data_IF_169843661183
#
_entry.id   IF_169843661183
#
_cell.length_a   1.000
_cell.length_b   1.000
_cell.length_c   1.000
_cell.angle_alpha   90.00
_cell.angle_beta   90.00
_cell.angle_gamma   90.00
#
_symmetry.space_group_name_H-M   'P 1'
#
loop_
_entity.id
_entity.type
_entity.pdbx_description
1 polymer ?
#
# COMPACT_ATOMS: atom_id res chain seq x y z
N UNK A 1 -12.78 14.33 11.84
CA UNK A 1 -12.13 13.51 10.99
C UNK A 1 -11.33 13.22 11.79
N UNK A 2 -11.36 11.40 12.22
CA UNK A 2 -10.69 10.65 13.50
C UNK A 2 -9.30 9.71 12.48
N UNK A 3 -8.31 10.23 12.83
CA UNK A 3 -6.74 9.62 12.52
C UNK A 3 -6.14 10.06 11.32
N UNK A 4 -5.49 10.81 11.99
CA UNK A 4 -4.18 11.32 10.36
C UNK A 4 -3.30 10.69 10.34
N UNK A 5 -3.05 10.38 8.70
CA UNK A 5 -2.27 9.63 7.86
C UNK A 5 -1.44 10.39 7.29
N UNK A 6 -0.25 9.77 7.51
CA UNK A 6 0.71 10.83 6.61
C UNK A 6 1.16 9.53 5.42
N UNK A 7 0.90 9.85 4.10
CA UNK A 7 1.48 8.74 3.37
C UNK A 7 2.44 9.78 2.58
N UNK A 8 3.53 8.46 2.40
CA UNK A 8 5.15 8.66 1.67
C UNK A 8 5.10 7.79 0.48
N UNK A 9 4.49 8.52 -0.90
CA UNK A 9 4.38 7.72 -2.01
C UNK A 9 4.62 8.46 -3.08
N UNK A 10 4.59 8.08 -4.29
CA UNK A 10 4.47 8.74 -5.47
C UNK A 10 3.21 8.86 -6.18
N UNK A 11 3.22 9.72 -6.84
CA UNK A 11 1.87 10.73 -7.19
C UNK A 11 1.42 10.35 -8.83
N UNK A 12 0.58 9.21 -8.97
CA UNK A 12 -0.37 8.80 -10.18
C UNK A 12 -1.27 10.09 -10.68
N UNK A 13 -0.91 10.77 -11.65
CA UNK A 13 -1.61 11.68 -12.55
C UNK A 13 -2.78 10.89 -13.08
N UNK A 14 -2.97 10.09 -13.37
CA UNK A 14 -4.45 9.22 -13.49
C UNK A 14 -5.12 9.30 -12.48
N UNK A 15 -4.94 9.42 -11.27
CA UNK A 15 -5.57 9.32 -9.88
C UNK A 15 -6.13 8.04 -9.66
N UNK A 16 -5.89 6.63 -9.77
CA UNK A 16 -6.14 5.79 -9.88
C UNK A 16 -5.61 4.55 -8.97
N UNK A 17 -4.06 5.25 -8.43
CA UNK A 17 -3.28 5.10 -7.57
C UNK A 17 -2.76 5.52 -7.02
N UNK A 18 -1.13 5.78 -6.07
CA UNK A 18 -0.67 6.57 -5.65
C UNK A 18 -1.35 7.34 -4.75
N UNK A 19 -0.44 8.50 -3.87
CA UNK A 19 -1.06 9.58 -3.34
C UNK A 19 -2.59 9.99 -3.30
N UNK A 20 -2.86 9.69 -4.89
CA UNK A 20 -4.56 10.37 -5.54
C UNK A 20 -5.27 9.12 -4.69
N UNK A 21 -5.02 7.88 -4.81
CA UNK A 21 -5.64 6.81 -3.96
C UNK A 21 -5.65 6.56 -2.63
N UNK A 22 -4.51 6.93 -2.27
CA UNK A 22 -4.47 7.21 -0.69
C UNK A 22 -5.18 8.00 -0.30
N UNK A 23 -4.96 9.58 -0.50
CA UNK A 23 -6.10 10.55 -0.08
C UNK A 23 -7.37 10.11 -0.26
N UNK A 24 -7.98 9.64 -0.65
CA UNK A 24 -9.34 9.26 -1.35
C UNK A 24 -9.86 8.51 -0.22
N UNK A 25 -8.90 7.38 -0.35
CA UNK A 25 -9.47 6.46 0.39
C UNK A 25 -9.20 6.90 1.93
N UNK A 26 -8.42 7.11 2.40
CA UNK A 26 -8.44 7.46 4.00
C UNK A 26 -8.99 8.77 4.37
N UNK A 27 -10.00 9.79 3.02
CA UNK A 27 -10.63 10.85 3.15
C UNK A 27 -12.33 10.13 3.49
N UNK A 28 -12.58 9.08 2.40
CA UNK A 28 -13.53 7.97 2.26
C UNK A 28 -13.53 7.12 3.57
N UNK A 29 -12.81 7.20 4.33
CA UNK A 29 -12.79 6.52 5.70
C UNK A 29 -13.08 7.42 7.07
N UNK A 30 -13.08 8.76 6.43
CA UNK A 30 -13.02 9.31 7.52
C UNK A 30 -11.85 10.17 8.21
N UNK A 31 -10.42 9.83 8.21
CA UNK A 31 -9.47 10.12 8.17
C UNK A 31 -8.98 11.33 7.45
N UNK A 32 -7.89 12.11 7.96
CA UNK A 32 -7.47 13.60 7.29
C UNK A 32 -6.03 12.85 6.93
N UNK A 33 -5.77 12.78 5.15
CA UNK A 33 -4.65 12.55 4.76
C UNK A 33 -3.65 13.90 4.43
N UNK A 34 -2.42 13.10 4.48
CA UNK A 34 -0.98 14.47 4.43
C UNK A 34 0.17 13.43 3.40
N UNK A 35 0.50 14.35 3.02
CA UNK A 35 1.61 13.44 1.87
C UNK A 35 2.82 14.31 1.76
N UNK A 36 3.82 12.96 2.00
CA UNK A 36 5.16 13.40 1.33
C UNK A 36 5.46 12.81 -0.16
N UNK A 37 5.80 13.86 -1.07
CA UNK A 37 5.63 13.00 -1.95
C UNK A 37 7.31 12.55 -2.91
N UNK A 38 7.01 11.38 -3.27
CA UNK A 38 8.48 10.59 -3.53
C UNK A 38 8.75 10.77 -5.12
N UNK A 39 7.56 10.73 -6.10
CA UNK A 39 7.79 11.13 -7.38
C UNK A 39 6.92 11.46 -7.98
N UNK A 40 6.42 11.97 -8.91
CA UNK A 40 5.67 12.55 -9.77
C UNK A 40 5.69 11.51 -11.00
N UNK A 41 4.55 10.58 -11.70
CA UNK A 41 4.37 9.70 -13.01
C UNK A 41 3.74 10.78 -14.06
N UNK A 42 3.86 10.94 -15.05
CA UNK A 42 3.45 10.81 -16.44
C UNK A 42 2.12 9.54 -16.33
N UNK A 43 1.30 9.08 -16.09
CA UNK A 43 0.41 8.13 -15.98
C UNK A 43 -1.22 7.96 -16.17
N UNK A 44 -1.86 7.17 -16.93
CA UNK A 44 -2.98 7.19 -17.60
C UNK A 44 -3.72 5.49 -17.28
N UNK A 45 -4.36 4.79 -18.06
CA UNK A 45 -4.75 3.57 -17.74
C UNK A 45 -4.00 2.18 -18.36
N UNK A 46 -3.62 2.98 -19.33
CA UNK A 46 -3.34 2.12 -20.07
C UNK A 46 -1.06 1.70 -19.93
N UNK A 47 -0.72 2.84 -19.02
CA UNK A 47 0.70 2.75 -18.41
C UNK A 47 1.37 3.68 -18.02
N UNK A 48 2.80 4.00 -17.68
CA UNK A 48 3.48 4.81 -17.09
C UNK A 48 4.54 5.13 -18.38
N UNK A 49 4.50 6.58 -19.09
CA UNK A 49 5.31 7.39 -20.18
C UNK A 49 6.45 7.94 -19.13
N UNK A 50 6.27 8.71 -17.65
CA UNK A 50 7.70 9.13 -17.50
C UNK A 50 7.01 9.39 -15.74
N UNK A 51 8.57 9.10 -15.79
CA UNK A 51 8.62 9.56 -13.97
C UNK A 51 9.54 10.56 -13.38
N UNK A 52 9.43 11.49 -12.79
CA UNK A 52 9.67 12.85 -12.27
C UNK A 52 10.38 12.61 -11.36
N UNK A 53 11.98 12.57 -10.57
CA UNK A 53 12.02 12.10 -9.20
C UNK A 53 11.88 13.35 -8.40
N UNK A 54 11.43 13.58 -7.46
CA UNK A 54 11.57 13.96 -5.54
C UNK A 54 13.40 13.96 -5.06
N UNK A 55 13.99 15.08 -5.28
CA UNK A 55 14.79 14.94 -4.09
C UNK A 55 14.98 14.32 -3.44
N UNK A 56 15.28 13.30 -2.37
CA UNK A 56 15.49 12.50 -1.63
C UNK A 56 15.50 14.21 0.08
N UNK A 57 16.17 14.74 -0.18
CA UNK A 57 16.54 15.59 1.17
C UNK A 57 14.65 16.53 0.87
N UNK A 58 14.24 16.78 -0.51
CA UNK A 58 13.14 17.36 -0.35
C UNK A 58 11.63 16.72 0.23
N UNK A 59 11.96 15.55 -0.07
CA UNK A 59 10.57 14.01 0.33
C UNK A 59 10.73 14.26 1.95
N UNK A 60 12.56 14.46 2.96
CA UNK A 60 12.50 14.27 4.18
C UNK A 60 11.92 15.63 4.68
N UNK A 61 12.33 17.04 3.86
CA UNK A 61 11.55 18.33 4.42
C UNK A 61 10.02 18.28 4.57
N UNK A 62 9.56 17.35 3.40
CA UNK A 62 7.83 17.18 3.97
C UNK A 62 7.83 16.56 4.96
N UNK A 63 7.96 15.55 5.20
CA UNK A 63 7.95 14.57 6.26
C UNK A 63 8.29 15.08 7.30
N UNK A 64 9.06 16.48 7.33
CA UNK A 64 9.31 17.00 8.65
C UNK A 64 8.48 18.06 9.15
N UNK A 65 8.40 19.09 8.03
CA UNK A 65 6.77 20.18 8.07
C UNK A 65 5.67 19.24 8.23
N UNK A 66 5.37 18.28 8.23
CA UNK A 66 4.17 18.08 8.57
C UNK A 66 4.25 16.89 9.58
N UNK A 67 5.39 16.16 10.22
CA UNK A 67 5.71 15.59 11.55
C UNK A 67 5.32 16.68 12.80
N UNK A 68 6.72 17.74 12.45
CA UNK A 68 6.38 18.35 13.75
C UNK A 68 5.06 19.52 14.04
N UNK A 69 4.49 19.55 12.85
CA UNK A 69 3.30 20.41 12.86
C UNK A 69 2.01 19.66 13.62
N UNK A 70 1.40 18.91 12.24
CA UNK A 70 0.33 17.97 12.38
C UNK A 70 0.31 16.87 13.20
N UNK A 71 1.51 16.05 12.87
CA UNK A 71 2.22 14.91 13.76
C UNK A 71 0.97 13.97 12.92
N UNK A 72 1.05 12.49 13.13
CA UNK A 72 0.69 11.53 12.31
C UNK A 72 0.54 9.86 13.34
N UNK A 73 -1.42 9.66 13.64
CA UNK A 73 -1.32 8.04 14.21
C UNK A 73 -1.38 7.25 13.47
N UNK A 74 -0.84 7.02 12.12
CA UNK A 74 -0.19 5.96 11.16
C UNK A 74 0.56 7.05 10.29
N UNK A 75 1.56 5.95 9.51
CA UNK A 75 2.48 6.20 7.89
C UNK A 75 1.66 5.44 7.18
N UNK A 76 1.66 5.66 6.13
CA UNK A 76 1.96 4.82 4.65
C UNK A 76 2.65 5.14 4.08
N UNK A 77 3.43 4.16 3.69
CA UNK A 77 4.85 4.22 3.08
C UNK A 77 4.45 3.39 1.84
N UNK A 78 4.30 3.97 0.27
CA UNK A 78 4.02 3.35 -1.03
C UNK A 78 5.63 3.35 -1.58
N UNK A 79 5.32 3.83 -3.11
CA UNK A 79 6.47 3.85 -3.78
C UNK A 79 7.66 5.16 -3.37
N UNK A 80 8.89 4.34 -3.28
CA UNK A 80 10.08 5.28 -3.21
C UNK A 80 11.12 4.93 -4.09
N UNK A 81 10.59 4.46 -5.30
CA UNK A 81 11.53 4.09 -6.41
C UNK A 81 13.21 4.26 -6.19
N UNK A 82 13.85 4.80 -5.48
CA UNK A 82 15.36 4.70 -5.13
C UNK A 82 16.16 4.24 -4.41
N UNK A 83 17.40 3.38 -3.98
CA UNK A 83 17.50 3.29 -3.07
C UNK A 83 18.05 4.48 -1.81
N UNK A 84 18.53 6.06 -2.63
CA UNK A 84 18.72 7.13 -1.62
C UNK A 84 18.05 7.05 -0.97
N UNK A 85 16.26 7.16 -1.57
CA UNK A 85 15.09 7.88 -0.83
C UNK A 85 15.05 7.15 -0.22
N UNK A 86 14.98 5.62 0.28
CA UNK A 86 14.63 4.73 1.02
C UNK A 86 15.32 4.44 2.18
N UNK A 87 16.99 4.85 2.06
CA UNK A 87 17.35 5.19 3.03
C UNK A 87 17.37 6.44 3.55
N UNK A 88 17.23 7.67 3.08
CA UNK A 88 16.46 8.88 3.66
C UNK A 88 15.29 8.92 4.32
N UNK A 89 14.72 8.05 3.66
CA UNK A 89 12.97 8.02 4.27
C UNK A 89 13.13 7.22 5.76
N UNK A 90 13.76 6.09 5.74
CA UNK A 90 13.95 5.23 6.84
C UNK A 90 14.52 5.85 7.98
N UNK A 91 16.33 6.47 7.60
CA UNK A 91 16.68 7.22 8.50
C UNK A 91 15.73 8.72 9.46
N UNK A 92 14.73 9.08 8.63
CA UNK A 92 13.91 10.28 9.54
C UNK A 92 12.97 9.39 9.97
N UNK A 93 12.79 8.32 9.59
CA UNK A 93 11.05 8.01 10.74
C UNK A 93 11.75 6.80 11.68
N UNK A 94 12.81 6.88 11.20
CA UNK A 94 13.48 5.85 13.00
C UNK A 94 13.79 6.71 13.82
N UNK A 95 14.33 8.21 13.08
CA UNK A 95 14.69 9.02 14.44
C UNK A 95 13.68 10.11 14.68
N UNK A 96 12.32 9.89 14.10
CA UNK A 96 11.42 11.23 14.00
C UNK A 96 9.75 10.44 14.37
N UNK A 97 9.75 8.96 14.52
CA UNK A 97 8.30 8.33 14.05
C UNK A 97 8.27 7.51 15.07
N UNK A 98 9.11 7.56 15.70
CA UNK A 98 8.80 6.80 17.52
C UNK A 98 7.69 6.31 17.86
N UNK A 99 7.13 5.12 17.69
CA UNK A 99 5.98 4.98 18.21
C UNK A 99 4.37 4.91 17.16
N UNK A 100 4.66 5.36 16.01
CA UNK A 100 3.90 5.69 15.24
C UNK A 100 4.07 4.62 14.56
N UNK A 101 2.39 3.54 13.70
CA UNK A 101 2.49 2.41 13.11
C UNK A 101 2.71 3.13 11.39
N UNK A 102 3.72 2.04 11.21
CA UNK A 102 4.12 2.06 9.94
C UNK A 102 3.29 0.99 9.10
N UNK A 103 2.92 1.56 8.14
CA UNK A 103 2.08 0.25 6.96
C UNK A 103 3.09 0.80 5.55
N UNK A 104 3.19 -0.63 5.33
CA UNK A 104 4.23 -0.47 3.82
C UNK A 104 3.72 -1.18 2.65
N UNK A 105 3.46 -0.55 1.92
CA UNK A 105 3.13 -1.45 0.64
C UNK A 105 4.23 -1.53 -0.45
N UNK A 106 4.92 -2.39 -0.68
CA UNK A 106 5.90 -3.21 -1.69
C UNK A 106 6.38 -2.92 -2.65
N UNK A 107 5.39 -1.12 -3.22
CA UNK A 107 5.49 -1.48 -4.51
C UNK A 107 6.61 -1.14 -5.65
N UNK A 108 6.28 -2.54 -6.83
CA UNK A 108 7.87 -2.61 -7.27
C UNK A 108 7.35 -2.84 -8.74
N UNK A 109 6.07 -2.52 -9.24
CA UNK A 109 5.81 -2.81 -10.85
C UNK A 109 4.61 -1.63 -10.69
N UNK A 110 4.50 -0.98 -11.77
CA UNK A 110 3.17 -0.58 -11.74
C UNK A 110 1.80 -1.27 -12.40
N UNK A 111 1.23 -1.30 -12.28
CA UNK A 111 -0.50 -2.06 -13.37
C UNK A 111 0.25 -1.53 -14.74
N UNK A 112 0.63 -2.92 -15.57
CA UNK A 112 0.88 -1.84 -16.98
C UNK A 112 2.16 -2.94 -17.38
N UNK A 113 2.90 -3.45 -16.02
CA UNK A 113 4.41 -3.98 -16.25
C UNK A 113 5.56 -2.84 -16.07
N UNK A 114 5.64 -1.52 -15.82
CA UNK A 114 6.68 -1.07 -15.88
C UNK A 114 7.05 -0.88 -14.17
N UNK A 115 8.75 -1.38 -14.92
CA UNK A 115 8.86 -1.26 -13.46
C UNK A 115 9.27 -0.34 -12.38
N UNK A 116 9.44 0.17 -11.23
CA UNK A 116 8.75 1.11 -10.62
C UNK A 116 10.08 0.83 -9.61
N UNK A 117 10.45 -0.15 -9.11
CA UNK A 117 11.83 -0.38 -7.82
C UNK A 117 12.88 -1.24 -8.68
N UNK A 118 14.50 -0.93 -8.57
CA UNK A 118 15.30 -1.51 -9.50
C UNK A 118 15.53 -2.55 -8.49
N UNK A 119 16.65 -3.90 -8.79
CA UNK A 119 17.50 -4.70 -7.98
C UNK A 119 17.94 -4.14 -6.66
N UNK A 120 18.39 -3.20 -6.71
CA UNK A 120 19.19 -2.56 -5.42
C UNK A 120 18.29 -1.66 -4.87
N UNK A 121 17.15 -1.19 -4.90
CA UNK A 121 16.32 -0.62 -4.05
C UNK A 121 15.32 -1.90 -3.55
N UNK A 122 15.20 -2.48 -4.01
CA UNK A 122 14.27 -4.13 -3.39
C UNK A 122 15.27 -4.57 -2.40
N UNK A 123 16.84 -5.08 -2.47
CA UNK A 123 17.82 -4.95 -1.18
C UNK A 123 17.56 -3.69 -0.52
N UNK A 124 17.44 -2.39 -0.57
CA UNK A 124 17.38 -1.64 0.28
C UNK A 124 16.22 -1.48 0.99
N UNK A 125 14.90 -1.77 0.57
CA UNK A 125 14.15 -2.02 1.09
C UNK A 125 14.09 -2.95 1.99
N UNK A 126 14.34 -4.53 1.79
CA UNK A 126 14.49 -5.36 2.66
C UNK A 126 15.24 -5.07 4.00
N UNK A 127 16.57 -4.47 3.52
CA UNK A 127 17.19 -4.31 4.57
C UNK A 127 17.05 -2.76 5.48
N UNK A 128 16.27 -2.06 5.42
CA UNK A 128 16.22 -0.74 6.16
C UNK A 128 14.18 -0.46 6.58
N UNK A 129 13.21 -0.58 4.86
CA UNK A 129 12.02 -0.20 5.16
C UNK A 129 11.05 -1.44 5.91
N UNK A 130 11.72 -2.69 5.56
CA UNK A 130 10.43 -3.92 6.03
C UNK A 130 10.97 -4.05 7.79
N UNK A 131 11.79 -3.91 8.20
CA UNK A 131 12.56 -3.98 9.73
C UNK A 131 11.54 -2.71 10.49
N UNK A 132 11.49 -1.84 10.54
CA UNK A 132 10.40 -0.87 10.80
C UNK A 132 8.94 -0.46 10.38
N UNK A 133 8.69 -1.75 9.71
CA UNK A 133 6.91 -1.60 9.37
C UNK A 133 6.30 -2.40 10.45
N UNK A 134 4.99 -2.04 11.12
CA UNK A 134 3.70 -2.50 11.89
C UNK A 134 3.48 -3.22 11.16
N UNK A 135 3.11 -2.95 9.59
CA UNK A 135 2.32 -3.76 8.63
C UNK A 135 3.22 -3.95 6.86
N UNK A 136 3.07 -5.26 6.61
CA UNK A 136 4.07 -5.04 5.33
C UNK A 136 3.10 -5.93 4.58
N UNK A 137 2.42 -5.41 3.39
CA UNK A 137 1.48 -5.71 2.57
C UNK A 137 1.76 -5.96 1.00
N UNK A 138 2.33 -7.16 0.93
CA UNK A 138 3.08 -7.70 -0.55
C UNK A 138 1.54 -8.32 -1.02
N UNK A 139 1.74 -8.27 -2.61
CA UNK A 139 1.02 -9.41 -3.68
C UNK A 139 1.85 -10.24 -3.84
N UNK A 140 1.45 -11.59 -4.32
CA UNK A 140 2.54 -12.35 -4.57
C UNK A 140 3.82 -11.99 -5.37
N UNK A 141 3.50 -11.39 -6.06
CA UNK A 141 4.70 -11.35 -7.33
C UNK A 141 5.93 -10.08 -6.11
N UNK A 142 5.05 -9.66 -5.98
CA UNK A 142 6.46 -8.70 -4.54
C UNK A 142 7.12 -9.63 -3.51
N UNK A 143 5.76 -10.97 -2.89
CA UNK A 143 6.48 -11.63 -2.28
C UNK A 143 7.23 -12.37 -2.68
N UNK A 144 7.10 -12.97 -4.01
CA UNK A 144 8.25 -13.84 -4.88
C UNK A 144 9.74 -13.05 -4.71
N UNK A 145 9.39 -11.71 -5.28
CA UNK A 145 10.64 -11.16 -5.46
C UNK A 145 11.33 -10.53 -4.08
N UNK A 146 10.59 -10.85 -2.76
CA UNK A 146 11.27 -10.03 -1.68
C UNK A 146 11.69 -12.08 -1.05
N UNK A 147 11.11 -12.98 -0.98
CA UNK A 147 11.46 -14.46 -0.60
C UNK A 147 12.10 -15.35 -1.33
N UNK A 148 12.49 -14.65 -2.63
CA UNK A 148 13.22 -15.70 -3.98
C UNK A 148 12.58 -17.11 -4.12
N UNK A 149 11.11 -17.29 -3.16
CA UNK A 149 10.24 -18.07 -3.40
C UNK A 149 9.19 -18.27 -5.24
N UNK A 150 9.02 -19.30 -5.43
CA UNK A 150 7.84 -19.46 -6.58
C UNK A 150 6.44 -19.76 -5.58
N UNK A 151 5.48 -18.81 -5.81
CA UNK A 151 4.42 -19.12 -4.89
C UNK A 151 2.99 -19.66 -6.16
N UNK A 152 2.65 -20.65 -6.40
CA UNK A 152 1.94 -21.58 -7.43
C UNK A 152 0.67 -21.67 -6.30
N UNK A 153 0.21 -21.96 -4.99
CA UNK A 153 -0.55 -22.58 -4.94
C UNK A 153 -0.73 -21.65 -3.15
N UNK A 154 -1.83 -22.21 -2.31
CA UNK A 154 -2.36 -21.81 -1.21
C UNK A 154 -0.98 -21.98 -0.02
N UNK A 155 -0.38 -23.65 0.05
CA UNK A 155 0.66 -23.80 0.79
C UNK A 155 2.45 -22.99 0.02
N UNK A 156 2.43 -22.89 -0.81
CA UNK A 156 3.09 -21.94 -1.40
C UNK A 156 3.42 -20.74 -0.65
N UNK A 157 2.06 -20.05 -0.63
CA UNK A 157 1.88 -18.65 -0.01
C UNK A 157 1.69 -18.51 1.56
N UNK A 158 1.47 -20.05 2.19
CA UNK A 158 1.56 -19.97 3.77
C UNK A 158 3.17 -20.10 4.22
N UNK A 159 3.96 -20.58 3.46
CA UNK A 159 5.43 -20.86 3.71
C UNK A 159 5.97 -19.10 3.26
N UNK A 160 5.37 -18.93 2.11
CA UNK A 160 5.86 -17.37 1.70
C UNK A 160 5.89 -16.35 2.78
N UNK A 161 4.40 -16.75 3.68
CA UNK A 161 3.97 -15.31 4.17
C UNK A 161 5.07 -15.33 5.55
N UNK A 162 4.93 -16.55 5.99
CA UNK A 162 5.97 -17.06 6.96
C UNK A 162 7.20 -16.79 7.23
N UNK A 163 7.98 -16.62 5.74
CA UNK A 163 9.14 -16.57 5.57
C UNK A 163 9.15 -14.96 5.51
N UNK A 164 8.02 -13.97 4.84
CA UNK A 164 8.38 -12.79 4.65
C UNK A 164 7.97 -11.94 6.52
N UNK A 165 7.85 -12.81 7.82
CA UNK A 165 7.28 -12.28 8.57
C UNK A 165 9.02 -12.65 9.29
N UNK A 166 9.83 -12.99 9.07
CA UNK A 166 11.48 -13.25 9.50
C UNK A 166 12.20 -12.41 8.57
N UNK A 167 11.32 -11.57 8.19
CA UNK A 167 12.58 -10.33 7.53
C UNK A 167 12.67 -9.15 8.67
N UNK A 168 11.43 -9.05 9.82
CA UNK A 168 11.48 -8.29 10.86
C UNK A 168 10.18 -7.20 10.59
N UNK A 169 9.05 -7.37 9.98
CA UNK A 169 7.93 -6.58 9.67
C UNK A 169 7.36 -7.36 11.10
N UNK A 170 6.17 -6.38 11.90
CA UNK A 170 5.24 -7.09 12.79
C UNK A 170 4.65 -7.78 12.47
N UNK A 171 3.54 -7.34 11.47
CA UNK A 171 2.54 -8.26 10.79
C UNK A 171 3.04 -8.54 9.58
N UNK A 172 2.32 -8.95 8.27
CA UNK A 172 2.74 -9.31 7.10
C UNK A 172 1.03 -9.62 6.85
N UNK A 173 0.48 -9.23 6.04
CA UNK A 173 -0.75 -9.13 4.93
C UNK A 173 -0.31 -9.65 3.60
N UNK A 174 -0.20 -10.59 3.89
CA UNK A 174 0.37 -11.43 1.84
C UNK A 174 -1.41 -11.29 1.11
N UNK A 175 -1.63 -10.65 0.13
CA UNK A 175 -2.58 -10.49 -0.82
C UNK A 175 -2.48 -11.65 -2.00
N UNK A 176 -3.36 -12.29 -1.76
CA UNK A 176 -3.55 -13.62 -2.61
C UNK A 176 -4.60 -13.27 -4.14
N UNK A 177 -4.15 -11.96 -4.48
CA UNK A 177 -5.38 -11.83 -5.29
C UNK A 177 -4.50 -12.33 -6.79
N UNK A 178 -3.71 -12.48 -6.57
CA UNK A 178 -2.80 -12.93 -8.47
C UNK A 178 -2.59 -14.27 -8.36
N UNK A 179 -2.91 -15.40 -7.21
CA UNK A 179 -3.10 -16.65 -7.24
C UNK A 179 -4.66 -16.81 -8.23
N UNK A 180 -4.04 -17.68 -9.90
CA UNK A 180 -4.99 -17.71 -10.56
C UNK A 180 -6.23 -18.99 -10.69
N UNK A 181 -6.15 -20.10 -9.13
CA UNK A 181 -7.18 -20.97 -9.34
C UNK A 181 -8.41 -20.51 -7.86
N UNK A 182 -9.48 -20.61 -8.91
CA UNK A 182 -10.91 -20.36 -8.37
C UNK A 182 -11.12 -18.86 -8.08
N UNK A 183 -12.62 -19.16 -7.78
CA UNK A 183 -13.94 -18.15 -7.70
C UNK A 183 -13.62 -16.96 -6.89
N UNK A 184 -12.96 -17.35 -5.40
CA UNK A 184 -12.23 -16.39 -4.31
C UNK A 184 -10.95 -16.32 -4.03
N UNK A 185 -10.62 -14.85 -3.68
CA UNK A 185 -9.63 -14.64 -3.20
C UNK A 185 -9.31 -14.47 -1.69
N UNK A 186 -7.87 -15.40 -1.50
CA UNK A 186 -7.60 -15.46 -0.47
C UNK A 186 -6.67 -14.44 0.47
N UNK A 187 -6.36 -13.60 1.13
CA UNK A 187 -5.02 -12.83 2.14
C UNK A 187 -5.07 -13.23 3.12
N UNK A 188 -3.59 -13.48 3.67
CA UNK A 188 -3.56 -14.16 4.67
C UNK A 188 -3.13 -13.52 5.46
N UNK A 189 -2.86 -13.24 6.73
CA UNK A 189 -2.63 -12.23 8.03
C UNK A 189 -1.76 -12.98 8.79
N UNK A 190 -0.65 -12.61 8.66
CA UNK A 190 0.77 -13.22 10.09
C UNK A 190 0.78 -12.01 10.98
N UNK A 191 1.31 -12.55 12.07
CA UNK A 191 1.75 -11.73 13.31
C UNK A 191 3.13 -12.52 14.07
N UNK A 192 3.64 -11.48 13.52
CA UNK A 192 5.42 -12.55 13.48
C UNK A 192 5.72 -13.59 12.52
N UNK A 193 6.17 -15.15 12.96
CA UNK A 193 5.80 -16.00 12.22
C UNK A 193 4.66 -16.68 12.06
N UNK A 194 3.87 -16.36 12.80
CA UNK A 194 2.60 -16.99 13.62
C UNK A 194 1.40 -17.05 12.10
N UNK A 195 0.47 -17.59 11.73
CA UNK A 195 -0.61 -17.71 11.22
C UNK A 195 -1.80 -17.02 11.87
N UNK A 196 -2.54 -15.98 11.63
CA UNK A 196 -3.62 -15.30 12.31
C UNK A 196 -4.95 -15.76 11.86
N UNK A 197 -4.86 -15.70 10.58
CA UNK A 197 -6.21 -15.48 9.45
C UNK A 197 -6.17 -15.71 8.23
N UNK A 198 -6.87 -16.27 7.61
CA UNK A 198 -7.32 -16.20 6.42
C UNK A 198 -8.58 -15.72 6.02
N UNK A 199 -8.58 -14.15 5.63
CA UNK A 199 -9.72 -13.26 4.59
C UNK A 199 -10.27 -13.81 3.31
N UNK A 200 -11.46 -14.68 3.34
CA UNK A 200 -11.26 -14.86 1.67
C UNK A 200 -12.80 -14.16 1.35
N UNK A 201 -12.45 -13.88 0.33
CA UNK A 201 -14.16 -13.09 -0.63
C UNK A 201 -14.23 -13.38 -1.62
N UNK A 202 -14.61 -13.07 -2.58
CA UNK A 202 -14.92 -13.46 -4.19
C UNK A 202 -14.15 -12.67 -4.82
N UNK A 203 -14.16 -13.59 -5.81
CA UNK A 203 -13.43 -12.45 -7.35
C UNK A 203 -13.93 -11.95 -7.82
N UNK A 204 -13.70 -10.53 -8.32
CA UNK A 204 -14.38 -9.98 -8.87
C UNK A 204 -13.57 -9.53 -10.06
N UNK A 205 -14.52 -10.15 -11.51
CA UNK A 205 -13.90 -10.12 -12.81
C UNK A 205 -14.08 -8.81 -13.66
N UNK A 206 -12.89 -7.99 -13.58
CA UNK A 206 -13.06 -6.74 -14.00
C UNK A 206 -11.83 -6.55 -14.17
N UNK A 207 -11.20 -5.63 -15.25
CA UNK A 207 -10.13 -5.43 -15.64
C UNK A 207 -10.02 -3.69 -15.06
N UNK A 208 -10.52 -3.30 -14.01
CA UNK A 208 -10.57 -1.95 -12.93
C UNK A 208 -10.03 -2.36 -12.27
N UNK A 209 -9.10 -2.63 -11.93
CA UNK A 209 -8.24 -3.25 -10.76
C UNK A 209 -6.84 -2.65 -10.44
N UNK A 210 -6.50 -0.78 -11.01
CA UNK A 210 -6.14 -0.05 -11.11
C UNK A 210 -5.77 0.66 -9.34
N UNK A 211 -4.76 0.66 -8.39
CA UNK A 211 -4.33 1.30 -7.45
C UNK A 211 -5.14 0.03 -6.14
N UNK A 212 -5.32 -1.45 -6.75
CA UNK A 212 -5.79 -2.02 -5.50
C UNK A 212 -5.08 -2.06 -4.21
N UNK A 213 -3.74 -2.13 -4.74
CA UNK A 213 -2.95 -2.24 -3.44
C UNK A 213 -2.83 -1.06 -2.61
N UNK A 214 -2.42 0.14 -3.46
CA UNK A 214 -2.47 1.68 -2.67
C UNK A 214 -3.94 1.14 -1.61
N UNK A 215 -4.68 1.37 -2.27
CA UNK A 215 -6.08 1.21 -1.42
C UNK A 215 -6.05 0.62 -0.32
N UNK A 216 -5.67 -0.70 -0.43
CA UNK A 216 -5.57 -1.65 0.58
C UNK A 216 -4.67 -0.89 1.86
N UNK A 217 -3.75 -0.86 1.44
CA UNK A 217 -2.47 -0.31 2.45
C UNK A 217 -2.95 0.76 3.45
N UNK A 218 -3.51 1.86 2.53
CA UNK A 218 -4.06 3.26 2.86
C UNK A 218 -5.40 3.27 3.87
N UNK A 219 -6.26 2.29 3.31
CA UNK A 219 -7.54 1.54 4.52
C UNK A 219 -6.97 1.11 5.62
N UNK A 220 -6.32 0.02 5.65
CA UNK A 220 -5.27 -0.27 6.55
C UNK A 220 -4.99 0.86 7.18
N UNK A 221 -4.29 1.57 7.23
CA UNK A 221 -3.39 2.95 7.59
C UNK A 221 -4.71 3.48 8.81
N UNK A 222 -5.82 4.27 8.12
CA UNK A 222 -6.61 4.92 8.34
C UNK A 222 -7.41 3.90 9.13
N UNK A 223 -7.27 2.82 9.35
CA UNK A 223 -7.80 1.58 10.23
C UNK A 223 -7.07 1.65 11.86
N UNK A 224 -5.63 1.31 11.41
CA UNK A 224 -4.89 1.69 12.88
C UNK A 224 -4.74 3.55 13.06
N UNK A 225 -4.79 4.02 12.08
CA UNK A 225 -4.92 5.48 12.57
C UNK A 225 -5.98 6.20 13.68
N UNK A 226 -7.14 5.28 13.28
CA UNK A 226 -8.27 5.08 14.20
C UNK A 226 -8.23 4.75 15.24
N UNK A 227 -7.37 3.63 15.97
CA UNK A 227 -7.31 2.86 16.85
C UNK A 227 -7.96 1.49 16.79
N UNK A 228 -8.11 0.93 15.20
CA UNK A 228 -8.40 -0.63 15.45
C UNK A 228 -7.29 -1.64 15.14
N UNK A 229 -7.61 -2.47 16.03
CA UNK A 229 -6.54 -3.63 15.62
C UNK A 229 -6.15 -4.24 14.11
N UNK A 230 -5.28 -4.49 14.12
CA UNK A 230 -4.12 -4.82 12.69
C UNK A 230 -5.17 -5.83 12.36
N UNK A 231 -6.11 -6.91 12.98
CA UNK A 231 -6.97 -7.85 12.10
C UNK A 231 -8.19 -7.13 11.98
N UNK A 232 -8.45 -5.65 13.02
CA UNK A 232 -9.94 -5.23 12.66
C UNK A 232 -9.85 -4.11 10.82
N UNK A 233 -8.71 -3.53 10.98
CA UNK A 233 -8.21 -2.78 10.12
C UNK A 233 -8.34 -3.32 8.45
N UNK A 234 -7.49 -4.73 8.96
CA UNK A 234 -7.75 -5.38 7.77
C UNK A 234 -8.96 -6.05 7.08
N UNK A 235 -9.85 -6.33 8.07
CA UNK A 235 -11.03 -6.59 7.75
C UNK A 235 -11.75 -5.81 7.08
N UNK A 236 -11.71 -4.49 7.45
CA UNK A 236 -12.42 -2.98 7.24
C UNK A 236 -11.44 -2.82 6.08
N UNK A 237 -10.26 -2.74 5.60
CA UNK A 237 -10.08 -2.58 4.98
C UNK A 237 -10.56 -3.56 3.15
N UNK A 238 -10.59 -4.58 3.51
CA UNK A 238 -10.30 -5.73 2.40
C UNK A 238 -12.25 -5.50 2.19
N UNK A 239 -12.94 -5.34 3.54
CA UNK A 239 -14.49 -4.67 2.48
C UNK A 239 -14.82 -3.82 1.85
N UNK A 240 -13.75 -2.25 2.23
CA UNK A 240 -13.80 -1.47 1.12
C UNK A 240 -13.22 -1.66 0.41
N UNK A 241 -12.64 -1.98 -0.01
CA UNK A 241 -11.47 -2.64 -1.44
C UNK A 241 -12.58 -3.14 -2.61
N UNK A 242 -13.21 -4.24 -1.73
CA UNK A 242 -14.26 -5.00 -2.31
C UNK A 242 -15.41 -4.21 -3.19
N UNK A 243 -15.62 -3.31 -2.26
CA UNK A 243 -17.11 -2.31 -2.71
C UNK A 243 -16.44 -1.65 -3.68
N UNK A 244 -15.59 -1.11 -3.72
CA UNK A 244 -14.78 0.07 -4.66
C UNK A 244 -14.08 -0.72 -5.84
N UNK A 245 -14.06 -2.13 -6.11
CA UNK A 245 -14.00 -2.90 -6.77
C UNK A 245 -15.31 -3.01 -7.58
N UNK A 246 -16.03 -3.39 -6.65
CA UNK A 246 -17.77 -3.58 -7.36
C UNK A 246 -18.38 -2.58 -8.25
N UNK A 247 -17.70 -1.47 -7.32
CA UNK A 247 -18.73 -0.26 -8.01
C UNK A 247 -17.66 1.01 -9.12
N UNK A 248 -16.56 0.12 -9.89
CA UNK A 248 -15.53 0.80 -10.28
C UNK A 248 -16.15 1.61 -11.54
N UNK A 249 -15.83 2.55 -12.04
CA UNK A 249 -16.57 3.82 -12.74
C UNK A 249 -16.49 3.44 -13.98
N UNK A 250 -15.44 2.33 -14.27
CA UNK A 250 -15.34 2.34 -16.07
C UNK A 250 -14.45 2.95 -16.97
N UNK A 251 -13.42 4.44 -16.03
CA UNK A 251 -12.78 5.07 -16.79
C UNK A 251 -11.94 4.28 -16.88
N UNK A 252 -11.34 4.81 -18.81
CA UNK A 252 -10.34 4.98 -19.33
C UNK A 252 -10.13 3.55 -20.48
N UNK A 253 -9.10 3.01 -21.11
CA UNK A 253 -9.25 2.26 -21.92
C UNK A 253 -7.85 0.71 -21.35
N UNK A 254 -7.53 0.83 -20.52
CA UNK A 254 -6.79 0.20 -19.78
C UNK A 254 -6.96 -0.27 -18.78
N UNK A 255 -6.31 -0.48 -17.63
CA UNK A 255 -6.96 -1.23 -16.30
C UNK A 255 -7.32 -0.04 -15.57
N UNK A 256 -9.22 0.21 -15.38
CA UNK A 256 -9.50 1.56 -14.88
C UNK A 256 -9.29 1.44 -13.31
N UNK A 257 -9.73 2.93 -12.75
CA UNK A 257 -9.72 3.06 -11.40
C UNK A 257 -10.87 2.40 -10.84
N UNK A 258 -10.82 1.91 -8.96
CA UNK A 258 -11.28 1.56 -8.47
C UNK A 258 -12.45 3.10 -7.71
N UNK A 259 -13.66 2.80 -7.77
CA UNK A 259 -14.92 4.01 -6.91
C UNK A 259 -14.30 4.15 -5.31
N UNK A 260 -13.57 4.61 -5.14
CA UNK A 260 -12.95 5.13 -3.66
C UNK A 260 -14.01 5.93 -3.15
N UNK A 261 -14.70 6.80 -3.69
CA UNK A 261 -15.95 7.34 -3.04
C UNK A 261 -17.00 6.88 -3.13
N UNK A 262 -17.05 5.30 -3.15
CA UNK A 262 -18.36 4.50 -2.67
C UNK A 262 -19.32 4.86 -1.22
N UNK A 263 -18.15 5.61 -0.23
CA UNK A 263 -18.87 5.47 0.99
C UNK A 263 -19.49 7.23 1.13
N UNK A 264 -18.65 7.71 0.25
CA UNK A 264 -19.35 9.19 0.29
C UNK A 264 -20.80 9.50 -0.18
N UNK A 265 -21.32 10.62 0.45
CA UNK A 265 -22.91 10.78 -0.10
C UNK A 265 -22.83 11.89 -0.83
N UNK A 266 -23.79 12.23 -1.49
CA UNK A 266 -23.63 13.30 -2.26
C UNK A 266 -24.32 14.22 -1.67
N UNK A 267 -23.02 15.46 -1.76
CA UNK A 267 -23.30 16.58 -0.62
C UNK A 267 -24.87 17.21 -1.61
N UNK A 268 -26.04 17.33 -0.77
CA UNK A 268 -27.34 18.64 -0.93
C UNK A 268 -26.64 19.64 -0.11
N UNK A 269 -26.73 20.35 -0.93
CA UNK A 269 -27.06 22.13 -0.45
C UNK A 269 -28.41 22.18 -0.19
#
# INVERSE_FOLDING_TARGET
MKGRVLIIAGSDSGGGAGIQADIKTVSALGGYAMTAITALTAQNTLGVSGIHEVPAEFIVQQMDMVLTDLGADCIKVGMLHRPDVIDAVCDYLVAKAEGIPIVVDPVMVAKGGASLLEGEAVATLKRRMILIATVLTPNIPEAEALTGMTIRDDEDAMAAGAMLATLGPGNVLLKGGHLVAGSRVKDLLFEGPEFVEAFVGPRIDTPNTHGTGCTTASALAAGLAQGLTVRDAVARARAYVQKAIKTNPGYGQGHGPLNHGHTVKPFKA
#
